data_IF_160770941981
#
_entry.id   IF_160770941981
#
_cell.length_a   1.000
_cell.length_b   1.000
_cell.length_c   1.000
_cell.angle_alpha   90.00
_cell.angle_beta   90.00
_cell.angle_gamma   90.00
#
_symmetry.space_group_name_H-M   'P 1'
#
loop_
_entity.id
_entity.type
_entity.pdbx_description
1 polymer ?
#
# COMPACT_ATOMS: atom_id res chain seq x y z
N UNK A 1 -18.50 -51.09 3.91
CA UNK A 1 -18.67 -50.28 2.45
C UNK A 1 -18.64 -49.04 3.25
N UNK A 2 -17.86 -48.03 3.69
CA UNK A 2 -18.25 -46.58 4.36
C UNK A 2 -16.85 -46.16 3.79
N UNK A 3 -15.77 -46.13 3.50
CA UNK A 3 -14.72 -45.53 2.90
C UNK A 3 -14.10 -45.07 1.48
N UNK A 4 -15.30 -44.64 0.74
CA UNK A 4 -14.72 -44.12 -0.92
C UNK A 4 -15.84 -42.89 -0.69
N UNK A 5 -16.48 -42.52 -0.06
CA UNK A 5 -16.71 -40.75 0.40
C UNK A 5 -16.12 -39.77 0.48
N UNK A 6 -15.50 -40.43 1.64
CA UNK A 6 -14.75 -39.15 2.28
C UNK A 6 -13.15 -38.72 1.51
N UNK A 7 -12.95 -39.62 0.73
CA UNK A 7 -11.57 -39.02 -0.02
C UNK A 7 -11.91 -38.07 -1.02
N UNK A 8 -13.20 -38.48 -1.36
CA UNK A 8 -13.39 -37.67 -2.72
C UNK A 8 -13.79 -36.15 -2.27
N UNK A 9 -14.29 -36.00 -1.10
CA UNK A 9 -14.68 -34.60 -0.44
C UNK A 9 -13.27 -33.94 0.00
N UNK A 10 -11.99 -34.82 0.34
CA UNK A 10 -10.92 -33.78 0.51
C UNK A 10 -9.79 -33.11 -0.41
N UNK A 11 -10.50 -33.79 -2.05
CA UNK A 11 -10.02 -32.57 -3.08
C UNK A 11 -10.85 -31.91 -3.56
N UNK A 12 -12.21 -31.30 -2.79
CA UNK A 12 -13.10 -30.18 -3.21
C UNK A 12 -13.28 -29.48 -1.65
N UNK A 13 -12.34 -29.03 -1.56
CA UNK A 13 -11.86 -27.77 -0.41
C UNK A 13 -11.47 -26.43 -1.82
N UNK A 14 -13.12 -26.32 -2.92
CA UNK A 14 -12.73 -25.25 -3.04
C UNK A 14 -13.42 -23.99 -1.85
N UNK A 15 -12.38 -23.35 -1.61
CA UNK A 15 -12.05 -22.15 -0.95
C UNK A 15 -13.45 -21.17 -1.52
N UNK A 16 -14.32 -21.78 -1.55
CA UNK A 16 -15.29 -20.49 -2.08
C UNK A 16 -15.54 -19.25 -1.04
N UNK A 17 -14.25 -18.21 -1.65
CA UNK A 17 -14.10 -16.83 -1.28
C UNK A 17 -15.68 -16.08 -1.72
N UNK A 18 -16.51 -16.27 -0.58
CA UNK A 18 -17.75 -15.29 -0.64
C UNK A 18 -17.14 -14.19 -0.52
N UNK A 19 -17.39 -12.96 -1.23
CA UNK A 19 -16.66 -11.32 -1.17
C UNK A 19 -17.75 -10.97 -0.20
N UNK A 20 -16.73 -9.63 0.79
CA UNK A 20 -18.00 -9.38 1.67
C UNK A 20 -18.61 -8.14 1.13
N UNK A 21 -20.04 -7.83 1.65
CA UNK A 21 -21.27 -7.17 0.65
C UNK A 21 -20.85 -5.65 0.85
N UNK A 22 -19.84 -4.82 1.42
CA UNK A 22 -19.30 -3.87 0.72
C UNK A 22 -18.36 -3.87 -0.83
N UNK A 23 -17.33 -5.08 -1.10
CA UNK A 23 -17.11 -5.37 -1.95
C UNK A 23 -18.21 -6.14 -3.39
N UNK A 24 -19.10 -6.24 -2.99
CA UNK A 24 -20.03 -6.56 -4.03
C UNK A 24 -20.93 -5.38 -4.58
N UNK A 25 -20.97 -4.24 -3.75
CA UNK A 25 -21.30 -3.26 -3.96
C UNK A 25 -20.72 -2.38 -5.11
N UNK A 26 -19.01 -2.40 -4.56
CA UNK A 26 -18.20 -1.74 -5.37
C UNK A 26 -18.20 -2.31 -6.51
N UNK A 27 -18.15 -3.72 -6.76
CA UNK A 27 -18.64 -4.28 -8.16
C UNK A 27 -19.51 -3.85 -8.89
N UNK A 28 -20.48 -3.93 -8.09
CA UNK A 28 -21.81 -3.57 -8.71
C UNK A 28 -21.74 -2.02 -9.48
N UNK A 29 -21.30 -0.77 -8.24
CA UNK A 29 -21.33 0.29 -8.71
C UNK A 29 -20.74 0.55 -10.21
N UNK A 30 -19.49 0.22 -10.11
CA UNK A 30 -18.58 0.05 -10.97
C UNK A 30 -18.78 0.01 -12.31
N UNK A 31 -19.66 -2.01 -12.48
CA UNK A 31 -20.38 -2.37 -13.50
C UNK A 31 -21.82 -1.39 -14.05
N UNK A 32 -21.92 -0.91 -12.90
CA UNK A 32 -23.50 0.02 -13.41
C UNK A 32 -22.93 1.77 -13.70
N UNK A 33 -21.53 1.98 -14.10
CA UNK A 33 -21.29 3.20 -14.92
C UNK A 33 -20.67 4.08 -13.67
N UNK A 34 -20.44 3.90 -12.32
CA UNK A 34 -20.07 5.03 -11.24
C UNK A 34 -18.41 4.59 -11.47
N UNK A 35 -18.01 5.95 -11.02
CA UNK A 35 -16.60 5.71 -10.31
C UNK A 35 -17.12 5.28 -8.66
N UNK A 36 -15.69 4.51 -8.22
CA UNK A 36 -15.73 4.38 -6.98
C UNK A 36 -14.65 4.90 -5.88
N UNK A 37 -14.91 5.68 -4.91
CA UNK A 37 -14.06 5.28 -3.80
C UNK A 37 -13.72 4.59 -2.63
N UNK A 38 -12.88 3.09 -2.20
CA UNK A 38 -13.13 2.25 -1.73
C UNK A 38 -12.32 3.13 -0.12
N UNK A 39 -12.97 2.98 0.88
CA UNK A 39 -12.60 3.48 2.42
C UNK A 39 -13.23 2.13 3.43
N UNK A 40 -11.63 1.37 3.03
CA UNK A 40 -11.84 0.02 3.86
C UNK A 40 -10.48 -0.34 4.56
N UNK A 41 -10.29 -0.79 6.06
CA UNK A 41 -8.89 -1.24 6.63
C UNK A 41 -8.02 -1.54 5.77
N UNK A 42 -6.95 -1.44 5.50
CA UNK A 42 -5.69 -2.66 5.59
C UNK A 42 -5.48 -3.99 5.42
N UNK A 43 -5.79 -5.04 4.97
CA UNK A 43 -6.03 -6.23 5.04
C UNK A 43 -7.68 -6.85 4.02
N UNK A 44 -8.44 -5.65 4.68
CA UNK A 44 -9.59 -5.80 3.99
C UNK A 44 -10.08 -6.90 2.82
N UNK A 45 -9.13 -6.90 1.47
CA UNK A 45 -8.90 -7.47 0.34
C UNK A 45 -9.49 -6.54 -0.45
N UNK A 46 -9.10 -5.49 -0.52
CA UNK A 46 -9.82 -4.29 -1.14
C UNK A 46 -8.94 -4.45 -3.12
N UNK A 47 -8.15 -5.28 -3.55
CA UNK A 47 -7.88 -5.89 -4.41
C UNK A 47 -8.71 -7.03 -5.15
N UNK A 48 -9.35 -7.60 -4.12
CA UNK A 48 -10.73 -8.59 -4.63
C UNK A 48 -11.70 -7.74 -5.59
N UNK A 49 -11.81 -6.38 -5.29
CA UNK A 49 -12.46 -5.90 -6.56
C UNK A 49 -12.21 -6.05 -7.91
N UNK A 50 -10.81 -5.85 -7.91
CA UNK A 50 -10.66 -5.74 -9.32
C UNK A 50 -10.22 -6.95 -9.88
N UNK A 51 -9.29 -7.67 -9.39
CA UNK A 51 -9.60 -9.21 -9.75
C UNK A 51 -10.78 -9.91 -9.98
N UNK A 52 -12.10 -9.91 -8.98
CA UNK A 52 -13.56 -9.91 -9.78
C UNK A 52 -13.60 -9.36 -10.96
N UNK A 53 -13.93 -8.16 -10.97
CA UNK A 53 -13.86 -7.34 -12.52
C UNK A 53 -13.03 -8.15 -13.40
N UNK A 54 -12.02 -8.55 -13.94
CA UNK A 54 -11.05 -9.25 -14.34
C UNK A 54 -12.07 -10.65 -14.83
N UNK A 55 -11.85 -11.38 -13.46
CA UNK A 55 -12.14 -12.94 -13.90
C UNK A 55 -13.75 -12.74 -14.38
N UNK A 56 -14.50 -12.06 -13.94
CA UNK A 56 -16.07 -11.78 -13.98
C UNK A 56 -15.51 -11.32 -15.64
N UNK A 57 -15.06 -11.09 -16.74
CA UNK A 57 -14.85 -10.33 -17.94
C UNK A 57 -15.57 -8.86 -17.96
N UNK A 58 -15.90 -8.54 -17.23
CA UNK A 58 -16.26 -7.10 -17.08
C UNK A 58 -15.52 -6.02 -17.60
N UNK A 59 -14.26 -6.05 -17.04
CA UNK A 59 -13.44 -5.09 -17.24
C UNK A 59 -11.56 -6.03 -18.11
N UNK A 60 -11.36 -5.44 -19.17
CA UNK A 60 -11.49 -4.60 -19.91
C UNK A 60 -12.55 -4.59 -21.07
N UNK A 61 -13.43 -3.97 -21.68
CA UNK A 61 -13.94 -4.25 -23.17
C UNK A 61 -12.65 -4.46 -23.67
N UNK A 62 -13.36 -5.36 -24.93
CA UNK A 62 -12.48 -5.94 -25.94
C UNK A 62 -11.97 -4.79 -26.72
N UNK A 63 -10.10 -4.84 -26.93
CA UNK A 63 -9.47 -3.86 -27.58
C UNK A 63 -8.98 -2.39 -26.29
N UNK A 64 -9.52 -2.75 -25.65
CA UNK A 64 -9.25 -1.65 -24.12
C UNK A 64 -8.48 -2.05 -22.78
N UNK A 65 -7.69 -1.62 -22.21
CA UNK A 65 -7.07 -1.97 -21.20
C UNK A 65 -7.36 -1.36 -19.93
N UNK A 66 -7.22 -2.52 -18.68
CA UNK A 66 -7.48 -1.68 -17.20
C UNK A 66 -5.72 -1.60 -16.48
N UNK A 67 -5.82 -0.56 -16.21
CA UNK A 67 -4.77 -0.44 -14.95
C UNK A 67 -4.72 -0.30 -13.98
N UNK A 68 -3.99 -1.34 -13.08
CA UNK A 68 -3.61 -1.17 -12.04
C UNK A 68 -2.54 -0.40 -10.70
N UNK A 69 -3.03 0.73 -10.50
CA UNK A 69 -1.59 1.18 -9.87
C UNK A 69 -1.06 1.16 -8.37
N UNK A 70 0.02 1.19 -8.10
CA UNK A 70 0.43 0.87 -6.96
C UNK A 70 1.46 1.84 -6.45
N UNK A 71 1.63 2.26 -5.13
CA UNK A 71 2.68 3.40 -4.71
C UNK A 71 4.29 2.93 -4.75
N UNK A 72 4.39 1.75 -4.74
CA UNK A 72 5.74 1.26 -5.38
C UNK A 72 6.28 0.52 -6.37
N UNK A 73 7.24 0.41 -6.58
CA UNK A 73 7.69 -0.79 -7.68
C UNK A 73 7.87 -2.30 -7.23
N UNK A 74 8.31 -2.25 -6.18
CA UNK A 74 8.19 -3.48 -5.34
C UNK A 74 6.71 -3.99 -5.53
N UNK A 75 5.78 -3.30 -4.91
CA UNK A 75 4.43 -4.19 -5.18
C UNK A 75 3.99 -4.49 -6.36
N UNK A 76 4.41 -3.20 -7.56
CA UNK A 76 4.22 -3.76 -8.99
C UNK A 76 5.19 -4.66 -9.61
N UNK A 77 5.87 -4.80 -8.71
CA UNK A 77 6.46 -6.31 -9.55
C UNK A 77 6.49 -7.58 -8.86
N UNK A 78 5.69 -6.92 -7.18
CA UNK A 78 4.76 -8.51 -6.70
C UNK A 78 3.41 -8.76 -7.78
N UNK A 79 2.62 -7.31 -7.75
CA UNK A 79 1.28 -8.22 -8.47
C UNK A 79 1.55 -8.37 -9.67
N UNK A 80 2.53 -8.10 -10.20
CA UNK A 80 2.83 -8.79 -11.87
C UNK A 80 2.69 -10.23 -11.49
N UNK A 81 4.02 -10.51 -10.75
CA UNK A 81 4.27 -11.93 -10.92
C UNK A 81 3.13 -12.95 -10.67
N UNK A 82 2.77 -12.20 -9.36
CA UNK A 82 1.46 -13.30 -8.57
C UNK A 82 0.52 -13.36 -9.77
N UNK A 83 0.10 -12.02 -10.66
CA UNK A 83 -0.97 -12.14 -11.67
C UNK A 83 -0.65 -12.99 -13.05
N UNK A 84 0.62 -12.88 -12.78
CA UNK A 84 1.45 -13.71 -14.21
C UNK A 84 1.11 -15.21 -14.12
N UNK A 85 1.69 -15.95 -12.73
CA UNK A 85 1.60 -17.26 -11.90
C UNK A 85 -0.04 -16.87 -11.93
N UNK A 86 -0.71 -16.77 -12.21
CA UNK A 86 -2.06 -17.39 -12.04
C UNK A 86 -2.54 -17.08 -13.28
N UNK A 87 -2.13 -17.24 -14.46
CA UNK A 87 -2.12 -17.30 -15.31
C UNK A 87 -2.82 -16.27 -16.58
N UNK A 88 -2.95 -14.98 -15.79
CA UNK A 88 -3.33 -13.61 -16.51
C UNK A 88 -2.35 -12.86 -17.88
N UNK A 89 -2.96 -12.31 -18.83
CA UNK A 89 -2.05 -11.58 -19.66
C UNK A 89 -1.98 -10.57 -18.92
N UNK A 90 -1.08 -10.08 -18.42
CA UNK A 90 -0.68 -8.90 -17.97
C UNK A 90 0.79 -8.38 -17.67
N UNK A 91 0.67 -7.02 -18.18
CA UNK A 91 2.16 -6.32 -18.50
C UNK A 91 2.61 -5.85 -16.91
N UNK A 92 3.38 -4.73 -17.26
CA UNK A 92 3.88 -4.18 -16.19
C UNK A 92 4.70 -2.78 -16.45
N UNK A 93 4.21 -1.65 -16.11
CA UNK A 93 4.92 -0.10 -16.32
C UNK A 93 5.77 0.39 -14.96
N UNK A 94 6.89 0.44 -14.48
CA UNK A 94 7.51 0.71 -13.45
C UNK A 94 8.43 1.93 -14.37
N UNK A 95 9.49 2.64 -13.31
CA UNK A 95 10.65 3.15 -13.92
C UNK A 95 11.72 2.61 -14.21
N UNK A 96 11.86 1.15 -13.57
CA UNK A 96 12.93 0.52 -13.95
C UNK A 96 12.52 -1.08 -14.55
N UNK A 97 10.86 -0.90 -15.09
CA UNK A 97 10.88 -2.42 -15.91
C UNK A 97 9.46 -2.32 -16.56
N UNK A 98 9.67 -2.32 -17.58
CA UNK A 98 8.66 -2.35 -19.06
C UNK A 98 8.04 -3.37 -20.01
N UNK A 99 7.32 -4.05 -19.29
CA UNK A 99 7.01 -5.62 -20.32
C UNK A 99 5.50 -5.86 -20.70
N UNK A 100 5.24 -5.97 -21.78
CA UNK A 100 3.38 -6.33 -22.26
C UNK A 100 3.03 -5.23 -22.15
N UNK A 101 3.19 -3.72 -22.67
CA UNK A 101 2.64 -2.67 -22.02
C UNK A 101 1.26 -2.97 -22.86
N UNK A 102 0.93 -3.77 -23.81
CA UNK A 102 -0.24 -3.52 -24.49
C UNK A 102 -1.06 -5.07 -24.06
N UNK A 103 -0.99 -5.49 -22.96
CA UNK A 103 -1.51 -6.41 -22.46
C UNK A 103 -2.76 -5.70 -21.78
N UNK A 104 -4.14 -6.59 -21.99
CA UNK A 104 -5.67 -5.96 -21.55
C UNK A 104 -5.31 -5.64 -19.68
N UNK A 105 -4.39 -6.28 -19.20
CA UNK A 105 -4.44 -5.59 -17.56
C UNK A 105 -2.54 -5.27 -17.59
N UNK A 106 -2.27 -4.31 -16.99
CA UNK A 106 -1.03 -3.36 -16.61
C UNK A 106 -1.09 -3.41 -15.21
N UNK A 107 -0.31 -3.66 -14.61
CA UNK A 107 0.35 -3.22 -13.60
C UNK A 107 1.30 -1.62 -13.39
N UNK A 108 1.36 -0.77 -12.85
CA UNK A 108 1.82 0.05 -13.34
C UNK A 108 2.20 1.47 -11.88
N UNK A 109 3.56 1.96 -11.80
CA UNK A 109 2.95 2.83 -11.05
C UNK A 109 2.97 4.39 -11.47
N UNK A 110 2.04 5.23 -11.37
CA UNK A 110 1.17 6.47 -11.97
C UNK A 110 2.06 6.80 -12.83
N UNK A 111 3.77 7.34 -11.76
CA UNK A 111 4.40 8.26 -12.90
C UNK A 111 4.75 7.87 -14.27
N UNK A 112 4.71 6.46 -14.11
CA UNK A 112 4.54 6.14 -16.07
C UNK A 112 3.50 6.27 -16.77
N UNK A 113 2.47 5.77 -16.56
CA UNK A 113 1.06 6.84 -16.81
C UNK A 113 0.90 8.39 -17.23
N UNK A 114 1.44 9.31 -16.60
CA UNK A 114 1.27 10.70 -16.63
C UNK A 114 1.01 11.13 -18.08
N UNK A 115 2.37 11.32 -18.97
CA UNK A 115 1.94 11.16 -20.60
C UNK A 115 0.69 11.38 -21.34
N UNK A 116 0.54 9.99 -20.88
CA UNK A 116 -1.09 9.32 -21.09
C UNK A 116 -2.19 10.36 -21.03
N UNK A 117 -2.10 10.41 -19.38
CA UNK A 117 -2.99 11.33 -18.81
C UNK A 117 -2.87 13.02 -19.90
N UNK A 118 -2.12 13.41 -19.68
CA UNK A 118 -1.59 14.58 -20.23
C UNK A 118 -2.09 14.81 -21.74
N UNK A 119 -1.79 13.51 -22.48
CA UNK A 119 -2.54 13.33 -23.87
C UNK A 119 -3.92 13.09 -24.08
N UNK A 120 -4.82 13.16 -22.73
CA UNK A 120 -6.20 12.84 -22.82
C UNK A 120 -6.67 11.02 -22.68
N UNK A 121 -5.63 10.64 -23.17
CA UNK A 121 -5.60 9.29 -23.23
C UNK A 121 -5.83 8.60 -21.77
N UNK A 122 -6.40 7.41 -21.69
CA UNK A 122 -6.93 6.39 -20.54
C UNK A 122 -7.33 5.25 -20.65
N UNK A 123 -6.97 4.53 -19.79
CA UNK A 123 -7.67 3.11 -20.21
C UNK A 123 -9.11 3.02 -20.00
N UNK A 124 -9.22 1.82 -20.06
CA UNK A 124 -10.99 1.68 -19.39
C UNK A 124 -11.81 1.57 -18.19
N UNK A 125 -10.62 0.69 -17.06
CA UNK A 125 -10.42 0.94 -15.60
C UNK A 125 -8.76 1.22 -15.45
N UNK A 126 -9.19 2.78 -14.12
CA UNK A 126 -7.98 3.05 -14.17
C UNK A 126 -8.23 2.46 -11.84
N UNK A 127 -7.39 1.79 -11.39
CA UNK A 127 -7.17 1.80 -10.48
C UNK A 127 -6.19 2.31 -9.41
N UNK A 128 -6.32 3.38 -8.42
CA UNK A 128 -5.40 4.08 -7.54
C UNK A 128 -5.56 3.71 -6.44
N UNK A 129 -4.42 2.34 -5.88
CA UNK A 129 -4.05 1.85 -4.65
C UNK A 129 -3.34 2.99 -4.19
N UNK A 130 -4.08 2.84 -2.32
CA UNK A 130 -3.36 3.88 -1.82
C UNK A 130 -3.27 5.28 -2.38
N UNK A 131 -4.66 6.01 -2.41
CA UNK A 131 -4.96 7.04 -3.09
C UNK A 131 -4.58 8.17 -2.56
N UNK A 132 -4.27 8.28 -0.82
CA UNK A 132 -3.95 9.09 0.13
C UNK A 132 -2.47 9.94 -0.33
N UNK A 133 -2.14 8.93 -1.35
CA UNK A 133 -0.96 9.55 -1.63
C UNK A 133 -1.17 10.89 -2.27
N UNK A 134 -2.19 11.53 -3.14
CA UNK A 134 -2.45 12.85 -3.44
C UNK A 134 -1.85 13.83 -2.86
N UNK A 135 -1.69 13.32 -1.11
CA UNK A 135 -1.08 14.31 0.03
C UNK A 135 0.33 14.06 0.07
N UNK A 136 0.98 13.41 -0.87
CA UNK A 136 2.64 13.54 -0.80
C UNK A 136 3.22 14.39 -1.20
N UNK A 137 4.57 14.64 -0.84
CA UNK A 137 4.89 16.14 -1.44
C UNK A 137 5.78 15.66 -2.49
N UNK A 138 6.25 14.68 -2.48
CA UNK A 138 6.93 14.83 -4.37
C UNK A 138 5.95 13.87 -4.96
N UNK A 139 5.24 12.74 -4.64
CA UNK A 139 4.50 11.98 -5.86
C UNK A 139 3.05 12.64 -5.96
N UNK A 140 2.06 13.55 -5.12
CA UNK A 140 0.75 13.33 -4.84
C UNK A 140 0.35 14.27 -6.41
N UNK A 141 1.56 15.06 -6.77
CA UNK A 141 0.68 15.61 -7.99
C UNK A 141 0.61 14.52 -9.33
N UNK A 142 1.36 13.71 -9.10
CA UNK A 142 0.74 12.23 -10.43
C UNK A 142 -0.56 11.58 -10.06
N UNK A 143 -0.95 11.90 -8.66
CA UNK A 143 -1.97 10.87 -8.35
C UNK A 143 -3.29 11.69 -8.59
N UNK A 144 -2.96 12.61 -8.48
CA UNK A 144 -4.22 14.52 -8.08
C UNK A 144 -4.71 14.41 -9.89
N UNK A 145 -3.03 14.65 -10.65
CA UNK A 145 -3.35 14.82 -11.98
C UNK A 145 -4.16 13.24 -12.67
N UNK A 146 -3.73 12.19 -12.19
CA UNK A 146 -4.09 10.68 -12.81
C UNK A 146 -5.88 11.03 -12.65
N UNK A 147 -6.53 11.53 -11.49
CA UNK A 147 -7.71 11.51 -11.98
C UNK A 147 -8.28 12.93 -11.74
N UNK A 148 -7.87 13.79 -12.19
CA UNK A 148 -8.00 15.39 -12.26
C UNK A 148 -8.49 15.34 -14.37
N UNK A 149 -7.18 14.07 -14.99
CA UNK A 149 -7.08 14.48 -16.63
C UNK A 149 -7.54 12.76 -16.83
N UNK A 150 -8.43 11.97 -16.10
CA UNK A 150 -8.69 10.97 -16.71
C UNK A 150 -9.77 10.98 -17.73
N UNK A 151 -9.83 10.96 -19.02
CA UNK A 151 -10.98 10.83 -19.80
C UNK A 151 -12.15 10.59 -19.12
N UNK A 152 -13.66 10.55 -19.53
CA UNK A 152 -14.92 10.74 -19.22
C UNK A 152 -15.13 9.11 -19.27
N UNK A 153 -14.41 8.43 -20.42
CA UNK A 153 -14.72 7.08 -20.44
C UNK A 153 -13.98 6.24 -19.24
N UNK A 154 -12.45 6.49 -19.13
CA UNK A 154 -12.02 5.96 -18.19
C UNK A 154 -12.86 5.99 -16.65
N UNK A 155 -13.05 4.69 -16.24
CA UNK A 155 -13.57 4.14 -14.85
C UNK A 155 -12.65 4.33 -13.55
N UNK A 156 -12.93 4.86 -12.86
CA UNK A 156 -12.06 5.15 -11.56
C UNK A 156 -12.20 4.37 -10.89
N UNK A 157 -11.32 3.33 -9.83
CA UNK A 157 -11.56 2.49 -8.44
C UNK A 157 -10.70 3.11 -7.68
N UNK A 158 -10.70 4.27 -6.49
CA UNK A 158 -9.67 4.42 -5.79
C UNK A 158 -9.63 3.76 -4.13
N UNK A 159 -8.88 3.49 -4.03
CA UNK A 159 -8.57 2.60 -2.70
C UNK A 159 -8.03 3.10 -1.87
N UNK A 160 -8.09 3.06 -0.47
CA UNK A 160 -7.62 3.57 1.09
C UNK A 160 -8.38 2.96 1.76
N UNK A 161 -7.43 3.18 3.16
CA UNK A 161 -7.95 3.13 4.64
C UNK A 161 -7.32 3.97 5.78
N UNK A 162 -7.05 4.73 5.28
CA UNK A 162 -6.02 6.00 5.91
C UNK A 162 -6.73 7.17 5.42
N UNK A 163 -7.69 7.55 4.63
CA UNK A 163 -8.54 9.12 4.39
C UNK A 163 -9.20 9.14 5.38
N UNK A 164 -9.53 10.42 5.73
CA UNK A 164 -10.38 10.76 6.86
C UNK A 164 -11.60 11.55 6.24
N UNK A 165 -11.26 12.05 5.44
CA UNK A 165 -12.60 12.64 4.25
C UNK A 165 -12.59 12.41 2.55
N UNK A 166 -13.47 11.09 2.56
CA UNK A 166 -13.47 10.19 1.27
C UNK A 166 -14.48 11.39 0.61
N UNK A 167 -15.62 11.66 1.22
CA UNK A 167 -16.84 12.44 0.83
C UNK A 167 -15.74 13.70 0.06
N UNK A 168 -15.02 14.77 0.81
CA UNK A 168 -14.64 15.39 0.01
C UNK A 168 -13.74 14.92 -1.76
N UNK A 169 -13.26 14.00 -1.28
CA UNK A 169 -12.60 13.15 -2.83
C UNK A 169 -13.81 13.34 -3.90
N UNK A 170 -14.71 12.27 -3.41
CA UNK A 170 -16.30 12.32 -4.15
C UNK A 170 -16.67 13.55 -4.70
N UNK A 171 -17.07 14.62 -4.22
CA UNK A 171 -17.05 16.13 -4.39
C UNK A 171 -16.65 16.25 -5.49
N UNK A 172 -15.23 16.34 -5.08
CA UNK A 172 -13.72 16.60 -6.32
C UNK A 172 -14.16 16.17 -7.17
N UNK A 173 -14.23 14.64 -7.41
CA UNK A 173 -14.80 13.85 -8.65
C UNK A 173 -16.03 14.19 -9.95
N UNK A 174 -16.78 15.01 -8.29
CA UNK A 174 -18.11 15.60 -9.22
C UNK A 174 -18.15 16.75 -9.67
N UNK A 175 -17.33 17.57 -9.17
CA UNK A 175 -16.95 18.57 -9.87
C UNK A 175 -16.45 18.35 -11.01
N UNK A 176 -15.32 17.67 -11.34
CA UNK A 176 -15.25 17.10 -12.43
C UNK A 176 -15.86 16.49 -13.90
N UNK A 177 -17.19 16.35 -13.20
CA UNK A 177 -18.11 15.81 -14.25
C UNK A 177 -18.43 14.12 -13.86
N UNK A 178 -17.95 13.82 -12.54
CA UNK A 178 -17.95 12.22 -12.65
C UNK A 178 -19.00 11.83 -11.54
N UNK A 179 -19.52 10.63 -11.91
CA UNK A 179 -20.64 9.54 -11.19
C UNK A 179 -20.14 8.85 -10.16
N UNK A 180 -20.00 9.29 -8.88
CA UNK A 180 -18.99 8.96 -7.54
C UNK A 180 -20.16 7.74 -6.85
N UNK A 181 -19.45 7.03 -6.49
CA UNK A 181 -20.17 6.37 -5.27
C UNK A 181 -18.84 5.94 -4.42
N UNK A 182 -18.77 6.71 -2.72
CA UNK A 182 -18.25 6.32 -2.12
C UNK A 182 -18.84 5.09 -1.08
N UNK A 183 -17.71 3.71 -1.41
CA UNK A 183 -18.69 2.67 -0.63
C UNK A 183 -17.26 2.27 0.65
N UNK A 184 -17.55 2.12 1.71
CA UNK A 184 -16.96 1.26 2.62
C UNK A 184 -17.04 0.40 3.80
N UNK A 185 -15.88 -0.01 4.75
CA UNK A 185 -16.43 -0.43 6.21
C UNK A 185 -15.83 -0.29 7.23
N UNK A 186 -15.98 -0.12 8.21
CA UNK A 186 -15.31 0.30 9.23
C UNK A 186 -14.71 -1.36 9.79
N UNK A 187 -15.05 -2.30 9.46
CA UNK A 187 -15.11 -3.29 9.94
C UNK A 187 -14.06 -4.07 10.14
N UNK A 188 -12.82 -4.38 10.43
CA UNK A 188 -11.88 -5.26 10.00
C UNK A 188 -12.13 -6.55 9.83
N UNK A 189 -11.66 -7.28 9.22
CA UNK A 189 -11.21 -9.22 8.93
C UNK A 189 -10.93 -9.45 10.48
N UNK A 190 -10.04 -8.88 11.08
CA UNK A 190 -9.41 -9.21 12.40
C UNK A 190 -9.52 -8.32 13.12
N UNK A 191 -9.58 -8.18 14.41
CA UNK A 191 -10.17 -6.92 15.29
C UNK A 191 -8.53 -7.04 16.14
N UNK A 192 -8.30 -5.72 16.49
CA UNK A 192 -6.82 -5.66 16.77
C UNK A 192 -7.15 -5.20 18.68
N UNK A 193 -6.52 -5.51 18.97
CA UNK A 193 -6.46 -5.53 20.79
C UNK A 193 -4.66 -4.77 20.76
N UNK A 194 -5.07 -4.12 21.90
CA UNK A 194 -3.60 -3.57 22.64
C UNK A 194 -2.79 -4.55 23.44
N UNK A 195 -2.21 -5.19 23.84
CA UNK A 195 -0.96 -6.00 24.87
C UNK A 195 -0.09 -4.67 25.34
N UNK A 196 0.17 -4.50 26.48
CA UNK A 196 1.21 -4.07 27.11
C UNK A 196 2.78 -4.96 27.02
N UNK A 197 3.84 -4.68 27.32
CA UNK A 197 4.61 -5.34 26.77
C UNK A 197 5.06 -6.15 28.42
N UNK A 198 4.69 -5.22 29.51
CA UNK A 198 4.06 -5.46 30.92
C UNK A 198 3.39 -6.85 31.30
N UNK A 199 2.48 -7.13 30.34
CA UNK A 199 1.61 -8.03 30.37
C UNK A 199 1.71 -9.07 30.02
N UNK A 200 2.88 -9.40 28.90
CA UNK A 200 3.76 -10.87 28.05
C UNK A 200 4.28 -11.55 28.92
N UNK A 201 3.80 -12.63 29.03
CA UNK A 201 4.54 -13.86 29.74
C UNK A 201 6.75 -13.62 30.05
N UNK A 202 6.35 -13.74 31.55
CA UNK A 202 7.87 -13.79 32.10
C UNK A 202 8.35 -14.94 32.25
N UNK A 203 9.72 -15.75 31.49
CA UNK A 203 10.51 -16.57 31.70
C UNK A 203 10.88 -16.47 33.51
N UNK A 204 11.23 -17.73 34.11
CA UNK A 204 12.01 -17.52 36.17
C UNK A 204 12.47 -18.29 35.73
N UNK A 205 13.69 -18.14 36.22
CA UNK A 205 14.25 -16.79 36.61
C UNK A 205 14.07 -15.87 35.39
N UNK A 206 14.11 -14.55 35.71
CA UNK A 206 14.19 -13.65 34.70
C UNK A 206 15.62 -13.63 34.11
N UNK A 207 15.94 -14.15 32.69
CA UNK A 207 16.92 -13.83 32.01
C UNK A 207 17.10 -12.54 30.98
N UNK A 208 16.22 -11.53 30.98
CA UNK A 208 16.33 -10.25 29.53
C UNK A 208 17.23 -9.45 30.98
N UNK A 209 18.08 -9.09 29.73
CA UNK A 209 19.03 -8.15 30.40
C UNK A 209 18.49 -6.23 29.95
N UNK A 210 17.51 -6.06 28.69
CA UNK A 210 16.79 -5.37 27.86
C UNK A 210 15.83 -5.77 27.49
N UNK A 211 15.09 -4.52 27.09
CA UNK A 211 13.48 -4.01 26.99
C UNK A 211 13.65 -5.48 25.87
N UNK A 212 14.40 -5.51 24.78
CA UNK A 212 14.39 -6.23 23.59
C UNK A 212 14.49 -8.13 23.89
N UNK A 213 15.09 -7.99 24.83
CA UNK A 213 14.75 -9.24 25.48
C UNK A 213 13.57 -9.99 26.35
N UNK A 214 13.16 -9.17 26.68
CA UNK A 214 11.37 -9.23 27.21
C UNK A 214 10.74 -9.33 26.58
N UNK A 215 10.79 -8.39 25.41
CA UNK A 215 9.89 -8.33 24.54
C UNK A 215 9.77 -9.66 23.75
N UNK A 216 11.23 -10.47 22.86
CA UNK A 216 11.79 -11.55 22.38
C UNK A 216 11.09 -12.60 22.90
N UNK A 217 11.70 -12.99 24.32
CA UNK A 217 10.54 -13.91 25.01
C UNK A 217 9.64 -14.06 25.29
N UNK A 218 8.88 -12.96 25.65
CA UNK A 218 7.62 -12.81 25.97
C UNK A 218 6.31 -13.16 24.80
N UNK A 219 7.14 -12.73 23.81
CA UNK A 219 6.39 -12.88 22.64
C UNK A 219 6.78 -14.78 22.34
N UNK A 220 7.45 -15.09 22.16
CA UNK A 220 7.93 -16.73 21.99
C UNK A 220 7.42 -17.56 22.48
N UNK A 221 7.12 -17.05 24.53
CA UNK A 221 6.17 -18.09 25.09
C UNK A 221 4.86 -17.68 25.38
N UNK A 222 4.47 -16.77 24.28
CA UNK A 222 2.97 -16.82 24.32
C UNK A 222 2.26 -17.31 22.69
N UNK A 223 1.30 -17.12 22.84
CA UNK A 223 0.21 -17.06 21.52
C UNK A 223 0.61 -15.44 20.32
N UNK A 224 1.23 -14.53 21.28
CA UNK A 224 1.56 -13.21 20.16
C UNK A 224 2.58 -13.43 18.77
N UNK A 225 3.45 -14.46 18.52
CA UNK A 225 3.72 -14.59 17.16
C UNK A 225 3.27 -15.13 16.70
N UNK A 226 3.37 -14.47 15.22
CA UNK A 226 4.94 -13.77 14.52
C UNK A 226 4.64 -12.38 14.92
N UNK A 227 5.41 -11.79 15.67
CA UNK A 227 5.70 -10.05 15.51
C UNK A 227 6.67 -9.37 14.55
N UNK A 228 6.18 -8.52 14.02
CA UNK A 228 6.52 -7.21 13.09
C UNK A 228 6.76 -5.97 13.98
N UNK A 229 8.53 -5.66 14.19
CA UNK A 229 8.61 -5.09 14.55
C UNK A 229 8.87 -3.44 13.91
N UNK A 230 8.56 -2.71 13.99
CA UNK A 230 9.03 -0.96 12.94
C UNK A 230 9.60 -0.46 13.86
N UNK A 231 11.19 -0.20 13.02
CA UNK A 231 12.25 0.46 13.29
C UNK A 231 12.44 2.06 12.91
N UNK A 232 12.76 2.92 13.49
CA UNK A 232 13.04 3.96 12.89
C UNK A 232 14.19 4.42 11.36
N UNK A 233 15.34 3.65 11.45
CA UNK A 233 16.02 3.62 10.21
C UNK A 233 16.56 2.35 9.98
N UNK A 234 17.22 2.29 9.31
CA UNK A 234 17.54 0.92 8.69
C UNK A 234 18.67 0.25 9.59
N UNK A 235 20.03 1.22 10.61
CA UNK A 235 20.57 0.52 11.62
C UNK A 235 19.78 0.41 12.66
N UNK A 236 19.05 1.08 12.87
CA UNK A 236 17.90 0.00 14.52
C UNK A 236 17.38 -1.10 13.81
N UNK A 237 16.61 -1.03 12.66
CA UNK A 237 16.19 -2.44 12.67
C UNK A 237 17.13 -3.66 12.59
N UNK A 238 18.24 -3.17 11.82
CA UNK A 238 19.21 -4.18 11.88
C UNK A 238 19.82 -4.79 13.36
N UNK A 239 19.69 -3.62 14.58
CA UNK A 239 20.78 -3.93 15.33
C UNK A 239 19.59 -4.20 16.56
N UNK A 240 18.42 -3.90 16.36
CA UNK A 240 17.02 -4.63 16.92
C UNK A 240 17.01 -6.35 17.04
N UNK A 241 16.96 -6.38 15.15
CA UNK A 241 16.78 -7.91 15.19
C UNK A 241 18.17 -8.52 15.41
N UNK A 242 19.27 -8.13 15.81
CA UNK A 242 20.23 -9.04 16.65
C UNK A 242 20.19 -8.58 18.20
N UNK A 243 19.36 -7.61 18.81
CA UNK A 243 18.91 -7.76 20.08
C UNK A 243 18.09 -8.75 20.62
N UNK A 244 16.97 -8.87 19.68
CA UNK A 244 15.53 -9.84 19.58
C UNK A 244 16.34 -11.00 19.37
N UNK A 245 16.59 -11.37 18.53
CA UNK A 245 18.10 -12.58 18.29
C UNK A 245 18.42 -14.00 19.29
N UNK A 246 19.37 -12.40 20.17
CA UNK A 246 19.78 -13.37 21.13
C UNK A 246 19.17 -14.25 21.86
N UNK A 247 18.28 -14.10 22.56
CA UNK A 247 17.38 -14.75 23.67
C UNK A 247 16.49 -15.52 22.55
N UNK A 248 16.38 -15.73 21.64
CA UNK A 248 16.08 -16.68 20.66
C UNK A 248 16.58 -18.33 20.75
N UNK A 249 15.89 -19.54 20.88
CA UNK A 249 16.73 -20.74 20.12
C UNK A 249 17.55 -20.73 18.89
N UNK A 250 17.87 -21.92 18.75
CA UNK A 250 17.89 -22.23 17.11
C UNK A 250 17.38 -23.88 17.25
N UNK A 251 16.49 -23.68 17.59
CA UNK A 251 15.65 -25.21 18.06
C UNK A 251 15.32 -25.57 16.57
N UNK A 252 15.10 -24.56 15.54
CA UNK A 252 14.36 -24.88 14.45
C UNK A 252 15.03 -24.25 13.46
N UNK A 253 15.75 -23.90 12.94
CA UNK A 253 16.39 -23.16 12.11
C UNK A 253 16.18 -23.13 10.29
N UNK A 254 15.77 -22.25 10.14
CA UNK A 254 15.41 -22.15 8.89
C UNK A 254 17.12 -22.08 7.80
N UNK A 255 16.74 -23.18 7.08
CA UNK A 255 17.60 -23.38 5.89
C UNK A 255 16.69 -23.29 4.59
N UNK A 256 17.92 -21.96 3.82
CA UNK A 256 17.46 -22.07 2.56
C UNK A 256 18.18 -23.20 1.38
N UNK A 257 16.68 -24.24 0.96
CA UNK A 257 17.37 -24.79 0.11
C UNK A 257 17.98 -25.11 -1.28
N UNK A 258 18.27 -23.70 -1.43
CA UNK A 258 18.72 -23.03 -2.52
C UNK A 258 20.05 -22.78 -2.45
N UNK A 259 21.31 -23.27 -2.96
CA UNK A 259 22.30 -22.51 -3.05
C UNK A 259 22.69 -21.00 -3.57
N UNK A 260 22.16 -20.86 -4.49
CA UNK A 260 21.88 -19.54 -5.20
C UNK A 260 21.63 -18.51 -4.33
N UNK A 261 20.13 -18.62 -3.69
CA UNK A 261 19.89 -18.15 -2.57
C UNK A 261 20.32 -17.64 -1.04
N UNK A 262 21.42 -19.11 -1.17
CA UNK A 262 22.28 -18.96 0.22
C UNK A 262 23.75 -17.74 -0.22
N UNK A 263 24.02 -17.94 -1.33
CA UNK A 263 25.67 -17.35 -1.92
C UNK A 263 25.12 -16.03 -1.94
N UNK A 264 23.43 -15.84 -2.14
CA UNK A 264 23.10 -14.61 -2.55
C UNK A 264 22.81 -13.74 -1.54
N UNK A 265 22.83 -13.78 -0.20
CA UNK A 265 22.14 -13.39 1.49
C UNK A 265 23.87 -13.20 1.82
N UNK A 266 23.45 -12.20 2.65
CA UNK A 266 24.61 -11.49 3.79
C UNK A 266 24.45 -12.43 4.54
N UNK A 267 25.65 -12.93 5.42
CA UNK A 267 26.13 -13.18 6.49
C UNK A 267 24.77 -13.26 7.72
N UNK A 268 24.91 -12.23 8.02
CA UNK A 268 24.05 -11.21 8.88
C UNK A 268 22.84 -11.94 8.62
N UNK A 269 21.87 -12.11 7.52
CA UNK A 269 20.63 -12.36 6.80
C UNK A 269 20.45 -14.40 7.63
N UNK A 270 21.62 -14.81 7.14
CA UNK A 270 21.89 -16.36 6.88
C UNK A 270 21.99 -16.68 8.41
N UNK A 271 22.62 -16.06 9.62
CA UNK A 271 22.77 -16.03 10.78
C UNK A 271 21.49 -16.10 11.26
N UNK A 272 20.53 -14.79 11.63
CA UNK A 272 19.27 -14.16 11.92
C UNK A 272 18.34 -15.59 11.80
N UNK A 273 18.28 -16.08 10.54
CA UNK A 273 17.16 -17.11 10.17
C UNK A 273 17.61 -18.37 10.82
N UNK A 274 18.74 -18.65 11.72
CA UNK A 274 18.92 -19.66 12.32
C UNK A 274 17.69 -19.90 13.56
N UNK A 275 17.67 -18.42 13.87
CA UNK A 275 16.63 -17.97 14.92
C UNK A 275 15.36 -17.25 14.33
N UNK A 276 15.19 -17.67 13.11
CA UNK A 276 13.92 -17.39 12.88
C UNK A 276 13.05 -16.18 12.62
N UNK A 277 14.50 -15.23 12.88
CA UNK A 277 14.82 -13.36 12.58
C UNK A 277 15.13 -12.87 11.18
N UNK A 278 14.70 -11.74 11.35
CA UNK A 278 15.09 -11.43 9.82
C UNK A 278 14.74 -9.93 9.96
N UNK A 279 15.50 -8.59 9.42
CA UNK A 279 15.86 -7.53 9.32
C UNK A 279 14.77 -7.33 7.89
N UNK A 280 13.83 -6.24 7.42
CA UNK A 280 13.44 -5.62 6.20
C UNK A 280 13.54 -4.18 5.95
N UNK A 281 14.15 -3.86 5.02
CA UNK A 281 14.99 -2.12 4.33
C UNK A 281 15.05 -2.23 3.03
N UNK A 282 14.83 -0.95 2.87
CA UNK A 282 15.27 -0.73 1.44
C UNK A 282 16.89 -1.09 1.13
N UNK A 283 17.84 -0.79 2.06
CA UNK A 283 18.77 -1.24 1.81
C UNK A 283 19.24 -2.62 1.13
N UNK A 284 18.49 -3.72 1.76
CA UNK A 284 18.32 -5.17 1.37
C UNK A 284 18.67 -5.31 0.22
N UNK A 285 19.25 -6.22 -0.61
CA UNK A 285 19.30 -6.63 -1.79
C UNK A 285 17.90 -7.52 -2.22
N UNK A 286 17.53 -7.29 -3.60
CA UNK A 286 16.41 -7.91 -4.11
C UNK A 286 15.92 -9.21 -3.82
N UNK A 287 17.08 -10.20 -4.26
CA UNK A 287 17.14 -11.02 -3.79
C UNK A 287 17.06 -11.51 -2.56
N UNK A 288 17.35 -11.05 -1.44
CA UNK A 288 17.79 -11.18 -0.10
C UNK A 288 16.11 -10.69 0.62
N UNK A 289 15.51 -9.88 -0.28
CA UNK A 289 14.15 -8.95 0.34
C UNK A 289 12.81 -9.82 -0.94
N UNK A 290 13.55 -9.93 -2.01
CA UNK A 290 11.64 -10.70 -2.41
C UNK A 290 11.90 -11.90 -2.45
N UNK A 291 12.93 -12.75 -2.35
CA UNK A 291 13.34 -14.19 -2.75
C UNK A 291 12.95 -15.23 -1.54
N UNK A 292 13.67 -13.96 -0.33
CA UNK A 292 13.61 -14.92 0.86
C UNK A 292 13.19 -14.38 1.93
N UNK A 293 13.49 -12.86 2.33
CA UNK A 293 12.56 -12.88 3.85
C UNK A 293 10.92 -12.27 3.50
N UNK A 294 10.65 -11.58 2.54
CA UNK A 294 9.11 -11.35 2.15
C UNK A 294 8.22 -13.06 1.97
N UNK A 295 8.74 -13.96 1.07
CA UNK A 295 8.31 -15.24 1.43
C UNK A 295 8.10 -16.40 2.68
N UNK A 296 9.36 -16.07 3.58
CA UNK A 296 9.15 -16.69 4.79
C UNK A 296 8.45 -15.98 5.48
N UNK A 297 8.58 -14.69 5.10
CA UNK A 297 7.25 -13.93 6.59
C UNK A 297 5.79 -14.36 6.00
N UNK A 298 5.57 -14.22 4.83
CA UNK A 298 4.27 -14.86 4.34
C UNK A 298 4.02 -16.29 4.64
N UNK A 299 4.93 -17.21 4.46
CA UNK A 299 4.27 -18.43 4.89
C UNK A 299 4.77 -18.74 6.66
N UNK A 300 4.50 -17.41 7.51
CA UNK A 300 4.49 -17.67 8.95
C UNK A 300 6.18 -18.15 9.70
N UNK A 301 6.90 -18.49 8.56
CA UNK A 301 8.24 -18.97 9.35
C UNK A 301 9.28 -18.37 9.94
N UNK A 302 8.82 -17.01 10.02
CA UNK A 302 9.74 -16.14 10.83
C UNK A 302 9.07 -15.80 12.24
N UNK A 303 9.66 -15.82 12.94
CA UNK A 303 9.31 -15.66 14.72
C UNK A 303 9.11 -14.06 14.75
N UNK A 304 10.29 -13.93 14.49
CA UNK A 304 10.25 -11.87 14.78
C UNK A 304 11.01 -11.25 13.35
N UNK A 305 10.12 -10.29 12.80
CA UNK A 305 10.68 -9.64 11.60
C UNK A 305 11.10 -8.41 12.21
N UNK A 306 12.00 -7.29 11.67
CA UNK A 306 12.53 -5.54 12.31
C UNK A 306 12.76 -5.36 10.85
N UNK A 307 11.38 -4.25 10.70
CA UNK A 307 11.16 -3.68 9.13
C UNK A 307 11.60 -1.96 9.76
N UNK A 308 12.23 -1.50 8.56
CA UNK A 308 11.90 0.32 8.63
C UNK A 308 10.85 0.87 8.43
N UNK A 309 10.14 1.92 9.24
CA UNK A 309 8.93 2.38 9.02
C UNK A 309 8.50 3.24 7.91
N UNK A 310 9.61 3.70 7.37
CA UNK A 310 8.95 4.29 5.67
C UNK A 310 8.67 3.22 4.37
N UNK A 311 9.02 2.13 5.04
CA UNK A 311 8.27 0.42 4.84
C UNK A 311 7.10 0.03 4.60
N UNK A 312 5.95 0.74 5.57
CA UNK A 312 5.17 0.19 6.47
C UNK A 312 3.87 -0.06 4.85
N UNK A 313 4.16 1.12 3.62
CA UNK A 313 3.26 0.96 3.03
C UNK A 313 3.81 0.07 1.72
N UNK A 314 4.79 -0.29 1.38
CA UNK A 314 5.57 -1.02 0.80
C UNK A 314 5.49 -3.07 1.19
N UNK A 315 5.24 -3.08 2.30
CA UNK A 315 4.88 -4.54 2.85
C UNK A 315 3.77 -5.29 2.42
N UNK A 316 4.02 -6.45 2.12
CA UNK A 316 2.81 -6.94 1.72
C UNK A 316 2.81 -8.75 2.08
N UNK A 317 2.92 -8.73 3.88
CA UNK A 317 2.52 -9.93 4.23
C UNK A 317 1.90 -8.94 5.98
N UNK A 318 1.40 -10.09 5.87
CA UNK A 318 0.68 -9.79 7.98
C UNK A 318 1.23 -10.90 9.16
N UNK A 319 1.31 -10.29 10.17
CA UNK A 319 1.50 -11.17 11.36
C UNK A 319 0.77 -10.75 12.57
N UNK A 320 0.51 -11.73 13.26
CA UNK A 320 -0.26 -11.85 14.43
C UNK A 320 0.24 -10.50 15.05
N UNK A 321 1.23 -9.71 15.67
CA UNK A 321 1.76 -9.21 16.27
C UNK A 321 2.47 -7.58 15.43
N UNK A 322 2.20 -6.10 16.18
CA UNK A 322 3.17 -5.38 15.39
C UNK A 322 3.34 -4.90 16.49
N UNK A 323 4.81 -4.54 16.86
CA UNK A 323 4.90 -3.08 17.68
C UNK A 323 6.07 -1.88 16.75
N UNK A 324 5.80 -0.57 17.30
CA UNK A 324 6.26 0.42 16.38
C UNK A 324 7.58 1.28 17.27
N UNK A 325 8.70 0.77 17.44
CA UNK A 325 9.93 1.28 17.89
C UNK A 325 10.27 2.85 17.85
N UNK A 326 9.38 3.53 18.67
CA UNK A 326 9.77 4.98 18.58
C UNK A 326 8.39 5.68 17.52
N UNK A 327 8.43 7.24 17.88
CA UNK A 327 7.13 7.98 17.41
C UNK A 327 8.17 8.81 16.49
N UNK A 328 9.25 8.96 16.11
CA UNK A 328 9.76 9.32 14.74
C UNK A 328 10.65 8.64 14.07
N UNK A 329 11.11 9.10 12.80
CA UNK A 329 11.86 8.38 12.09
C UNK A 329 12.47 9.16 10.82
N UNK A 330 13.71 8.58 9.81
CA UNK A 330 14.27 9.18 8.86
C UNK A 330 13.19 8.88 7.96
N UNK A 331 13.28 10.28 7.46
CA UNK A 331 12.55 10.50 6.11
C UNK A 331 13.99 11.26 4.92
N UNK A 332 14.97 10.85 3.96
CA UNK A 332 15.79 11.05 3.80
C UNK A 332 16.84 11.86 4.81
N UNK A 333 17.29 13.08 4.40
CA UNK A 333 18.49 13.83 5.62
C UNK A 333 17.45 14.47 6.83
N UNK A 334 16.38 14.57 6.74
CA UNK A 334 15.28 14.44 7.80
C UNK A 334 14.39 13.81 8.80
N UNK A 335 14.25 14.76 10.20
CA UNK A 335 13.70 13.42 10.91
C UNK A 335 12.46 13.75 11.00
N UNK A 336 11.37 12.93 11.13
CA UNK A 336 9.78 13.17 11.22
C UNK A 336 8.53 12.79 12.15
N UNK A 337 8.06 13.36 12.62
CA UNK A 337 6.94 12.39 13.46
C UNK A 337 6.50 11.03 12.60
N UNK A 338 5.93 10.20 13.23
CA UNK A 338 5.11 9.18 12.30
C UNK A 338 3.91 9.54 12.65
N UNK A 339 2.83 10.00 11.34
CA UNK A 339 1.78 10.11 10.96
C UNK A 339 0.85 9.18 11.88
N UNK A 340 -0.13 9.57 12.07
CA UNK A 340 -1.77 8.56 12.78
C UNK A 340 -2.12 7.66 11.69
N UNK A 341 -1.88 8.31 10.33
CA UNK A 341 -2.13 7.70 9.25
C UNK A 341 -1.19 6.42 9.10
N UNK A 342 0.01 6.64 9.06
CA UNK A 342 0.82 5.79 8.70
C UNK A 342 1.16 4.84 9.66
N UNK A 343 0.74 5.05 11.47
CA UNK A 343 0.35 4.19 12.30
C UNK A 343 -0.60 3.15 11.99
N UNK A 344 -1.88 3.67 11.39
CA UNK A 344 -2.93 2.74 10.82
C UNK A 344 -2.76 1.84 9.86
N UNK A 345 -1.72 2.15 8.85
CA UNK A 345 -0.88 1.47 8.20
C UNK A 345 -0.20 0.05 8.65
N UNK A 346 0.84 1.08 9.65
CA UNK A 346 1.51 0.04 10.39
C UNK A 346 0.72 -1.45 11.33
N UNK A 347 0.05 -0.52 11.70
CA UNK A 347 -1.12 -1.49 12.58
C UNK A 347 -1.95 -2.13 12.01
N UNK A 348 -2.29 -2.14 10.83
CA UNK A 348 -2.78 -2.82 9.76
C UNK A 348 -2.06 -3.95 9.18
N UNK A 349 -0.90 -4.51 9.78
CA UNK A 349 -0.37 -5.44 9.03
C UNK A 349 -0.20 -6.46 10.55
N UNK A 350 -0.85 -6.13 11.67
CA UNK A 350 -1.37 -7.14 12.91
C UNK A 350 -2.94 -7.88 12.35
N UNK A 351 -2.68 -9.05 12.73
CA UNK A 351 -4.09 -10.01 12.49
C UNK A 351 -4.06 -10.66 10.81
N UNK A 352 -3.85 -11.99 10.59
CA UNK A 352 -3.68 -12.89 9.19
C UNK A 352 -5.03 -13.33 9.36
N UNK A 353 -6.06 -12.94 7.75
CA UNK A 353 -6.95 -12.44 7.37
C UNK A 353 -6.96 -14.73 7.51
N UNK A 354 -7.94 -15.46 8.27
CA UNK A 354 -8.49 -16.63 7.94
C UNK A 354 -7.22 -17.49 9.21
N UNK A 355 -6.35 -17.01 9.56
CA UNK A 355 -5.30 -17.39 10.72
C UNK A 355 -5.60 -17.43 12.03
N UNK A 356 -6.19 -15.57 12.37
CA UNK A 356 -5.73 -15.08 13.78
C UNK A 356 -7.22 -14.45 13.75
N UNK A 357 -8.04 -15.03 15.29
CA UNK A 357 -8.93 -14.43 15.75
C UNK A 357 -8.75 -12.92 15.93
N UNK A 358 -7.83 -12.56 16.38
CA UNK A 358 -7.57 -10.67 17.19
C UNK A 358 -5.58 -10.83 16.25
N UNK A 359 -5.57 -9.61 15.83
CA UNK A 359 -4.31 -8.71 15.82
C UNK A 359 -3.95 -8.37 17.13
N UNK A 360 -2.99 -7.79 17.43
CA UNK A 360 -2.20 -7.46 18.36
C UNK A 360 -1.25 -5.93 18.30
N UNK A 361 -1.49 -5.17 19.26
CA UNK A 361 -0.65 -3.79 18.98
C UNK A 361 0.12 -4.13 20.23
N UNK A 362 1.34 -4.70 20.48
CA UNK A 362 2.36 -4.78 21.51
C UNK A 362 2.70 -3.32 21.33
N UNK A 363 2.30 -2.70 22.84
CA UNK A 363 2.87 -1.35 23.05
C UNK A 363 3.96 -1.36 24.97
N UNK A 364 4.52 -0.52 24.79
CA UNK A 364 5.75 -0.19 25.48
C UNK A 364 5.42 1.51 26.04
N UNK A 365 6.16 1.71 26.97
CA UNK A 365 6.64 3.34 27.73
C UNK A 365 6.44 4.25 26.85
N UNK A 366 7.01 4.16 25.52
CA UNK A 366 7.36 4.82 24.66
C UNK A 366 6.85 5.14 23.32
N UNK A 367 6.28 3.93 23.33
CA UNK A 367 6.04 3.60 21.72
C UNK A 367 4.41 3.80 21.15
N UNK A 368 4.01 3.97 19.82
CA UNK A 368 2.82 4.33 19.73
C UNK A 368 1.77 2.97 20.25
N UNK A 369 0.29 3.44 20.48
CA UNK A 369 -0.46 2.92 21.17
C UNK A 369 -1.67 2.86 19.63
N UNK A 370 -2.76 2.00 20.15
CA UNK A 370 -3.71 1.63 19.12
C UNK A 370 -4.64 2.92 18.75
N UNK A 371 -4.63 3.74 20.15
CA UNK A 371 -5.50 5.01 20.19
C UNK A 371 -4.76 5.97 18.94
N UNK A 372 -3.54 5.75 18.94
CA UNK A 372 -2.74 6.99 17.74
C UNK A 372 -2.88 7.27 16.75
N UNK A 373 -3.73 5.77 16.16
CA UNK A 373 -3.33 5.37 14.48
C UNK A 373 -4.63 5.91 13.85
N UNK A 374 -4.90 6.86 13.24
CA UNK A 374 -6.09 6.88 12.96
C UNK A 374 -6.16 7.80 11.64
N UNK A 375 -7.41 7.59 10.59
CA UNK A 375 -7.88 8.45 9.56
C UNK A 375 -7.00 9.94 9.52
N UNK A 376 -6.33 10.06 8.29
CA UNK A 376 -6.06 11.81 8.83
C UNK A 376 -6.63 12.08 7.45
N UNK A 377 -7.54 13.50 7.06
CA UNK A 377 -7.90 14.62 6.01
C UNK A 377 -7.12 14.71 5.03
N UNK A 378 -7.18 13.97 3.76
CA UNK A 378 -6.72 14.49 2.91
C UNK A 378 -6.34 15.56 2.15
N UNK A 379 -5.20 16.26 2.23
CA UNK A 379 -5.03 17.37 1.50
C UNK A 379 -3.85 17.26 0.25
N UNK A 380 -4.19 18.27 -0.33
CA UNK A 380 -3.21 18.46 -1.46
C UNK A 380 -2.11 19.37 -1.13
N UNK A 381 -0.94 19.19 -1.48
CA UNK A 381 0.63 20.38 -1.45
C UNK A 381 -0.07 21.31 -2.47
N UNK A 382 0.17 22.91 -1.68
CA UNK A 382 -0.43 23.73 -2.26
C UNK A 382 1.01 24.39 -3.58
N UNK A 383 1.91 22.81 -3.71
CA UNK A 383 2.81 23.49 -4.98
C UNK A 383 1.85 23.24 -6.10
N UNK A 384 2.54 24.13 -7.18
CA UNK A 384 1.78 23.38 -8.70
C UNK A 384 3.45 23.01 -9.14
N UNK A 385 3.33 21.80 -10.23
CA UNK A 385 4.07 21.24 -10.96
C UNK A 385 4.47 21.87 -12.25
N UNK A 386 5.08 23.24 -12.38
CA UNK A 386 5.77 23.82 -13.70
C UNK A 386 5.74 22.89 -14.66
N UNK A 387 6.55 21.96 -14.57
CA UNK A 387 6.94 21.20 -15.38
C UNK A 387 5.36 20.63 -16.25
N UNK A 388 4.50 20.22 -15.82
CA UNK A 388 3.22 19.58 -16.02
C UNK A 388 2.59 20.70 -16.79
N UNK A 389 2.24 22.13 -16.23
CA UNK A 389 1.23 23.15 -16.66
C UNK A 389 2.35 23.83 -17.81
N UNK A 390 3.19 23.65 -18.03
CA UNK A 390 3.79 24.30 -19.18
C UNK A 390 3.59 22.97 -20.51
N UNK A 391 4.03 21.22 -19.67
CA UNK A 391 3.43 20.85 -20.82
C UNK A 391 1.88 20.82 -21.45
N UNK A 392 1.16 20.84 -20.71
CA UNK A 392 -0.35 21.21 -20.90
C UNK A 392 -0.43 22.50 -21.78
N UNK A 393 0.07 23.02 -21.53
CA UNK A 393 0.08 24.69 -21.82
C UNK A 393 0.42 24.58 -23.50
N UNK A 394 1.90 23.54 -23.92
CA UNK A 394 2.60 23.25 -24.90
C UNK A 394 1.42 22.19 -25.97
N UNK A 395 1.16 21.36 -25.25
CA UNK A 395 0.19 20.66 -25.83
C UNK A 395 -1.47 21.39 -26.66
N UNK A 396 -1.36 22.51 -25.44
CA UNK A 396 -2.83 23.12 -26.16
C UNK A 396 -2.52 23.99 -27.44
N UNK A 397 -1.43 24.51 -27.30
CA UNK A 397 -0.58 25.33 -28.29
C UNK A 397 -0.58 24.45 -29.44
N UNK A 398 0.30 23.54 -29.59
CA UNK A 398 -0.24 22.42 -31.08
C UNK A 398 -1.30 22.56 -31.75
N UNK A 399 -2.34 22.10 -30.42
CA UNK A 399 -3.82 21.84 -30.72
C UNK A 399 -4.74 23.40 -31.14
N UNK A 400 -4.17 24.75 -31.08
CA UNK A 400 -4.83 25.84 -31.73
C UNK A 400 -5.64 26.18 -30.22
N UNK A 401 -5.39 25.52 -29.23
CA UNK A 401 -6.48 26.18 -27.95
C UNK A 401 -4.89 26.99 -27.11
N UNK A 402 -5.88 28.06 -26.44
CA UNK A 402 -4.91 28.77 -25.64
C UNK A 402 -3.94 28.20 -24.56
N UNK A 403 -2.83 28.08 -24.46
CA UNK A 403 -2.08 28.02 -23.50
C UNK A 403 -2.42 28.30 -22.02
N UNK A 404 -2.68 29.45 -22.19
CA UNK A 404 -3.49 29.94 -20.73
C UNK A 404 -4.51 29.58 -20.10
N UNK A 405 -5.52 28.96 -21.56
CA UNK A 405 -6.72 28.73 -21.19
C UNK A 405 -6.72 27.16 -20.53
N UNK A 406 -5.59 26.80 -21.14
CA UNK A 406 -5.39 25.14 -21.04
C UNK A 406 -4.61 25.46 -19.07
N UNK A 407 -4.22 26.23 -18.85
CA UNK A 407 -3.52 26.39 -17.53
C UNK A 407 -4.52 26.74 -16.77
N UNK A 408 -5.01 27.21 -16.86
CA UNK A 408 -6.58 27.81 -15.95
C UNK A 408 -7.57 26.88 -16.08
N UNK A 409 -7.75 25.52 -16.92
CA UNK A 409 -8.70 24.12 -16.80
C UNK A 409 -8.15 24.08 -16.12
N UNK A 410 -6.76 23.57 -16.45
CA UNK A 410 -5.92 22.22 -15.33
C UNK A 410 -5.72 22.69 -13.84
N UNK A 411 -5.90 24.23 -13.44
CA UNK A 411 -5.40 24.57 -12.03
C UNK A 411 -6.99 24.39 -11.38
N UNK A 412 -8.02 24.64 -12.07
CA UNK A 412 -9.53 24.21 -11.54
C UNK A 412 -10.12 23.27 -11.55
N UNK A 413 -9.25 21.94 -12.21
CA UNK A 413 -9.63 20.94 -12.22
C UNK A 413 -8.82 19.67 -11.09
N UNK A 414 -7.68 20.75 -10.19
CA UNK A 414 -6.88 20.06 -9.01
C UNK A 414 -7.50 20.12 -8.01
N UNK A 415 -7.32 19.45 -6.97
CA UNK A 415 -8.24 18.92 -5.49
C UNK A 415 -7.80 19.88 -4.19
N UNK A 416 -8.69 20.66 -4.56
CA UNK A 416 -8.73 22.36 -3.99
C UNK A 416 -10.14 22.98 -3.40
N UNK A 417 -9.96 23.41 -2.60
CA UNK A 417 -11.27 24.31 -1.66
C UNK A 417 -11.35 25.29 -2.18
N UNK A 418 -9.93 26.18 -2.43
CA UNK A 418 -9.53 27.29 -3.18
C UNK A 418 -9.39 27.39 -4.16
N UNK A 419 -8.85 28.63 -4.92
CA UNK A 419 -8.47 28.61 -6.39
C UNK A 419 -6.96 28.83 -6.04
N UNK A 420 -6.32 28.00 -6.56
CA UNK A 420 -4.76 27.80 -6.82
C UNK A 420 -4.34 28.98 -7.35
N UNK A 421 -3.47 29.91 -6.70
CA UNK A 421 -2.49 31.02 -7.64
C UNK A 421 -1.84 30.38 -9.04
N UNK A 422 -1.79 30.89 -10.11
CA UNK A 422 -1.25 30.20 -10.88
C UNK A 422 0.47 31.23 -10.64
N UNK A 423 0.29 32.42 -9.87
CA UNK A 423 1.52 33.64 -10.34
C UNK A 423 2.05 33.79 -10.98
N UNK A 424 0.73 34.27 -11.97
CA UNK A 424 1.23 34.72 -12.90
C UNK A 424 -0.49 35.79 -13.03
N UNK A 425 -0.87 37.12 -13.79
CA UNK A 425 -1.73 37.68 -14.18
C UNK A 425 -1.66 37.62 -15.51
N UNK A 426 -3.21 37.26 -16.81
CA UNK A 426 -2.92 37.39 -18.17
C UNK A 426 -3.11 38.96 -18.62
N UNK A 427 -2.05 39.25 -19.41
CA UNK A 427 -2.28 40.39 -20.24
C UNK A 427 -3.36 40.41 -20.73
N UNK A 428 -4.26 41.08 -20.12
CA UNK A 428 -6.20 41.39 -20.37
C UNK A 428 -6.73 41.00 -19.15
N UNK A 429 -6.53 41.08 -17.91
CA UNK A 429 -8.04 41.83 -16.85
C UNK A 429 -7.43 43.29 -16.96
N UNK A 430 -7.98 44.18 -17.55
CA UNK A 430 -7.77 45.73 -17.29
C UNK A 430 -7.50 46.08 -16.02
N UNK A 431 -6.56 46.61 -15.83
CA UNK A 431 -6.06 47.71 -15.26
C UNK A 431 -6.31 49.07 -15.57
N UNK A 432 -7.89 49.11 -15.20
CA UNK A 432 -8.22 50.40 -15.21
C UNK A 432 -7.56 50.67 -14.10
N UNK A 433 -6.49 51.25 -13.84
CA UNK A 433 -6.03 52.51 -12.76
C UNK A 433 -6.88 53.47 -12.95
N UNK A 434 -7.86 53.77 -12.30
CA UNK A 434 -8.03 54.92 -11.63
C UNK A 434 -6.92 56.11 -10.95
N UNK A 435 -6.34 57.10 -11.78
CA UNK A 435 -5.45 57.86 -11.06
C UNK A 435 -5.79 58.08 -9.46
#
# INVERSE_FOLDING_TARGET
MHGGLDRAFEGLQVRLLVPDLWQQEAIRALTDGFDVIVDAPTGAGKTYIFESLIKGRKFPAAGRQAIFTVPTRALANEKWREWKRDGWKVGIATGDLAEDLDAPVLVATLETQRERFLAGEGPHLLVIDEYQMIGDRQRGLNYELAVALAPPDTRLLLLSGSVGNPGKVAAWMERLGRRVRVIGTAERPVPLDEMPVEGLPRSAPPKYRNFWHRLSLGVMLSHYGPLLIFAPHRKAAEKIAWKVAEMLPEDDPIRLGDRRLEQGCSADILRLLKKRVAFHHSGLGFLERAAVVEPLAKAGQLRIIVATMGLAAGINFSVRSVFVAGTTYQDGPYERDVSPAELLQMFGRAGRRGLDETGYIISGRDSARLSDARPLDLRRHNELDWPTMIRRMHLAGEHGVSPFDAARELRDRLFSDQTVPLGFRPAGDGDSATT
#
